data_IF_987689896258
#
_entry.id   IF_987689896258
#
_cell.length_a   1.000
_cell.length_b   1.000
_cell.length_c   1.000
_cell.angle_alpha   90.00
_cell.angle_beta   90.00
_cell.angle_gamma   90.00
#
_symmetry.space_group_name_H-M   'P 1'
#
loop_
_entity.id
_entity.type
_entity.pdbx_description
1 polymer ?
#
# COMPACT_ATOMS: atom_id res chain seq x y z
N UNK A 1 -9.67 22.73 5.93
CA UNK A 1 -10.12 21.52 6.41
C UNK A 1 -9.14 20.25 6.20
N UNK A 2 -9.11 19.55 7.38
CA UNK A 2 -8.00 18.13 7.65
C UNK A 2 -8.20 17.54 6.14
N UNK A 3 -7.14 16.63 5.61
CA UNK A 3 -7.26 16.27 4.55
C UNK A 3 -7.43 14.58 5.42
N UNK A 4 -7.39 13.76 4.60
CA UNK A 4 -7.52 11.98 5.28
C UNK A 4 -6.81 11.34 4.06
N UNK A 5 -6.04 10.70 5.15
CA UNK A 5 -4.93 9.42 3.97
C UNK A 5 -6.09 8.06 4.55
N UNK A 6 -5.90 7.45 3.37
CA UNK A 6 -6.77 5.86 3.28
C UNK A 6 -5.64 5.24 3.48
N UNK A 7 -5.30 4.01 4.42
CA UNK A 7 -4.86 3.33 4.35
C UNK A 7 -5.17 1.96 4.29
N UNK A 8 -4.78 1.36 3.24
CA UNK A 8 -5.72 -0.12 2.58
C UNK A 8 -4.19 -1.28 3.02
N UNK A 9 -4.68 -1.87 3.69
CA UNK A 9 -3.88 -2.99 4.41
C UNK A 9 -3.30 -2.98 5.78
N UNK A 10 -4.23 -2.37 6.37
CA UNK A 10 -3.47 -1.95 7.61
C UNK A 10 -3.37 -2.89 8.84
N UNK A 11 -2.20 -2.93 9.14
CA UNK A 11 -1.88 -3.96 10.51
C UNK A 11 -0.15 -3.69 10.71
N UNK A 12 0.28 -4.71 11.37
CA UNK A 12 1.59 -3.96 12.07
C UNK A 12 2.19 -3.81 10.90
N UNK A 13 4.29 -3.09 11.56
CA UNK A 13 4.60 -2.91 10.62
C UNK A 13 4.59 -1.45 9.61
N UNK A 14 5.17 -1.71 8.60
CA UNK A 14 4.64 -0.80 7.57
C UNK A 14 3.48 0.49 7.38
N UNK A 15 2.15 -0.01 7.88
CA UNK A 15 0.81 0.79 7.71
C UNK A 15 0.54 1.42 8.75
N UNK A 16 1.10 0.75 10.02
CA UNK A 16 0.83 1.32 11.30
C UNK A 16 2.10 2.63 11.03
N UNK A 17 3.28 2.61 11.09
CA UNK A 17 4.17 3.74 10.64
C UNK A 17 3.77 5.27 9.58
N UNK A 18 3.39 4.23 8.61
CA UNK A 18 3.10 5.46 7.94
C UNK A 18 1.11 6.11 8.68
N UNK A 19 0.50 5.29 9.02
CA UNK A 19 -0.86 6.01 9.91
C UNK A 19 -0.36 7.00 10.52
N UNK A 20 0.96 6.80 11.25
CA UNK A 20 1.30 7.31 12.54
C UNK A 20 2.41 8.61 12.18
N UNK A 21 3.07 8.56 10.80
CA UNK A 21 3.96 9.75 9.97
C UNK A 21 2.91 10.54 9.92
N UNK A 22 1.76 10.35 8.71
CA UNK A 22 0.98 11.22 8.66
C UNK A 22 -0.07 12.07 9.41
N UNK A 23 -0.60 11.22 10.41
CA UNK A 23 -0.94 11.65 11.33
C UNK A 23 -0.66 12.46 12.52
N UNK A 24 0.87 12.58 12.29
CA UNK A 24 1.64 13.49 13.33
C UNK A 24 1.99 14.80 12.35
N UNK A 25 1.40 14.88 11.19
CA UNK A 25 1.08 15.79 10.02
C UNK A 25 0.25 16.89 10.02
N UNK A 26 -0.75 15.96 10.61
CA UNK A 26 -1.94 16.48 10.77
C UNK A 26 -3.28 16.04 9.80
N UNK A 27 -3.23 14.85 9.33
CA UNK A 27 -4.03 14.10 8.56
C UNK A 27 -5.01 13.53 9.43
N UNK A 28 -6.50 13.12 9.02
CA UNK A 28 -7.32 12.18 9.27
C UNK A 28 -6.87 10.70 8.71
N UNK A 29 -6.59 9.73 9.74
CA UNK A 29 -6.33 8.04 9.18
C UNK A 29 -7.71 7.39 9.23
N UNK A 30 -7.58 7.40 7.99
CA UNK A 30 -8.64 5.63 7.70
C UNK A 30 -8.04 4.72 7.44
N UNK A 31 -8.43 3.56 8.45
CA UNK A 31 -7.56 2.57 8.72
C UNK A 31 -8.51 1.37 7.73
N UNK A 32 -8.16 0.83 6.57
CA UNK A 32 -8.76 -0.45 5.67
C UNK A 32 -8.15 -1.84 5.97
N UNK A 33 -8.85 -2.93 6.38
CA UNK A 33 -8.39 -4.14 6.51
C UNK A 33 -9.72 -5.13 6.67
N UNK A 34 -9.06 -6.61 6.85
CA UNK A 34 -10.52 -7.43 7.20
C UNK A 34 -10.49 -7.86 8.18
N UNK A 35 -9.75 -7.58 9.51
CA UNK A 35 -9.88 -7.90 10.39
C UNK A 35 -10.21 -6.93 11.73
N UNK A 36 -11.23 -7.04 12.10
CA UNK A 36 -12.13 -5.34 12.90
C UNK A 36 -11.00 -5.56 14.40
N UNK A 37 -10.46 -6.64 14.34
CA UNK A 37 -9.99 -6.79 15.94
C UNK A 37 -8.55 -5.72 16.07
N UNK A 38 -7.76 -5.50 14.57
CA UNK A 38 -6.46 -5.26 14.26
C UNK A 38 -6.62 -3.52 14.30
N UNK A 39 -8.10 -3.10 13.37
CA UNK A 39 -8.55 -2.06 13.21
C UNK A 39 -9.00 -1.42 14.07
N UNK A 40 -9.37 -1.88 15.54
CA UNK A 40 -9.97 -1.27 16.34
C UNK A 40 -8.63 -0.98 17.37
N UNK A 41 -7.91 -2.10 17.78
CA UNK A 41 -6.39 -1.52 17.97
C UNK A 41 -5.78 -0.64 17.74
N UNK A 42 -5.88 -0.41 16.11
CA UNK A 42 -5.20 0.92 15.61
C UNK A 42 -5.77 1.69 15.94
N UNK A 43 -6.81 1.84 15.66
CA UNK A 43 -7.58 3.28 16.17
C UNK A 43 -7.48 3.42 17.50
N UNK A 44 -7.51 2.99 18.20
CA UNK A 44 -7.23 3.34 19.34
C UNK A 44 -5.74 4.07 19.98
N UNK A 45 -5.08 2.66 18.96
CA UNK A 45 -3.49 3.63 19.40
C UNK A 45 -3.03 4.89 18.39
N UNK A 46 -3.49 5.27 17.11
CA UNK A 46 -3.26 6.49 16.84
C UNK A 46 -4.43 7.29 17.81
N UNK A 47 -5.44 7.71 18.12
CA UNK A 47 -6.10 8.21 19.13
C UNK A 47 -5.66 8.90 20.35
N UNK A 48 -4.70 7.75 20.84
CA UNK A 48 -3.48 7.79 22.22
C UNK A 48 -2.92 8.58 21.81
N UNK A 49 -2.40 8.95 20.33
CA UNK A 49 -1.40 9.86 20.26
C UNK A 49 -1.62 11.26 19.90
N UNK A 50 -3.12 11.36 19.90
CA UNK A 50 -4.10 12.56 19.35
C UNK A 50 -3.82 12.94 17.99
N UNK A 51 -4.23 11.44 17.06
CA UNK A 51 -4.56 11.17 15.94
C UNK A 51 -5.87 11.02 15.81
N UNK A 52 -6.86 12.26 14.88
CA UNK A 52 -7.88 11.72 14.45
C UNK A 52 -8.22 10.46 13.82
N UNK A 53 -8.94 9.31 13.43
CA UNK A 53 -8.65 7.95 13.07
C UNK A 53 -10.14 7.43 13.20
N UNK A 54 -10.24 6.73 11.93
CA UNK A 54 -11.39 5.85 11.69
C UNK A 54 -10.98 4.31 11.13
N UNK A 55 -12.14 3.51 11.00
CA UNK A 55 -11.84 2.05 10.82
C UNK A 55 -12.71 1.54 9.73
N UNK A 56 -12.24 0.46 8.94
CA UNK A 56 -13.18 0.13 7.57
C UNK A 56 -13.08 -1.14 7.15
N UNK A 57 -13.97 -2.40 7.65
CA UNK A 57 -13.99 -3.42 7.15
C UNK A 57 -13.90 -3.64 5.44
N UNK A 58 -13.02 -4.12 5.25
CA UNK A 58 -13.22 -4.29 3.37
C UNK A 58 -12.19 -5.34 3.05
N UNK A 59 -12.42 -6.10 2.76
CA UNK A 59 -11.59 -7.08 1.69
C UNK A 59 -10.93 -6.11 0.61
N UNK A 60 -8.95 -6.40 0.66
CA UNK A 60 -8.77 -5.39 -0.88
C UNK A 60 -8.63 -6.28 -2.18
N UNK A 61 -9.55 -7.72 -2.00
CA UNK A 61 -9.74 -8.01 -3.35
C UNK A 61 -11.26 -7.80 -3.71
N UNK A 62 -12.14 -7.17 -3.05
CA UNK A 62 -13.38 -6.92 -3.40
C UNK A 62 -13.46 -5.54 -3.79
N UNK A 63 -14.01 -4.98 -5.28
CA UNK A 63 -13.54 -3.36 -5.65
C UNK A 63 -14.89 -2.78 -5.36
N UNK A 64 -16.10 -3.34 -4.50
CA UNK A 64 -17.44 -2.96 -4.03
C UNK A 64 -16.85 -2.57 -2.69
N UNK A 65 -16.16 -3.24 -1.89
CA UNK A 65 -16.18 -3.22 -0.44
C UNK A 65 -14.90 -2.25 -0.19
N UNK A 66 -14.24 -2.05 -1.03
CA UNK A 66 -13.09 -1.05 -1.50
C UNK A 66 -13.70 0.73 -1.29
N UNK A 67 -14.57 0.72 -2.52
CA UNK A 67 -15.13 1.84 -2.93
C UNK A 67 -16.07 2.09 -1.83
N UNK A 68 -17.29 1.15 -1.01
CA UNK A 68 -17.84 1.71 0.02
C UNK A 68 -16.75 2.24 1.32
N UNK A 69 -15.64 1.27 1.61
CA UNK A 69 -15.12 1.48 2.42
C UNK A 69 -14.33 3.24 2.38
N UNK A 70 -14.19 3.61 1.30
CA UNK A 70 -13.74 4.43 0.64
C UNK A 70 -14.41 5.79 0.98
N UNK A 71 -15.83 5.64 0.43
CA UNK A 71 -16.84 6.85 0.35
C UNK A 71 -17.49 6.39 1.82
N UNK A 72 -17.41 5.93 3.00
CA UNK A 72 -17.63 5.80 4.40
C UNK A 72 -16.71 6.85 4.98
N UNK A 73 -14.94 6.51 4.90
CA UNK A 73 -14.59 7.18 5.23
C UNK A 73 -14.10 8.83 4.35
N UNK A 74 -14.60 9.08 3.62
CA UNK A 74 -15.01 10.10 2.79
C UNK A 74 -16.13 11.16 3.58
N UNK A 75 -17.49 10.35 3.68
CA UNK A 75 -18.36 11.07 4.85
C UNK A 75 -18.26 11.49 6.36
N UNK A 76 -16.77 10.86 6.89
CA UNK A 76 -16.81 10.65 8.41
C UNK A 76 -15.38 11.58 8.75
N UNK A 77 -14.27 11.54 8.07
CA UNK A 77 -13.44 11.87 8.20
C UNK A 77 -12.86 12.97 7.06
N UNK A 78 -13.89 13.47 5.58
CA UNK A 78 -13.46 14.27 4.72
C UNK A 78 -13.09 14.11 3.23
N UNK A 79 -12.67 14.89 2.48
CA UNK A 79 -11.83 14.65 1.18
C UNK A 79 -10.25 14.02 1.31
N UNK A 80 -10.48 13.55 0.88
CA UNK A 80 -9.28 12.24 0.90
C UNK A 80 -8.07 13.16 -0.15
N UNK A 81 -6.73 13.08 0.60
CA UNK A 81 -5.94 13.87 0.32
C UNK A 81 -4.46 13.01 -0.52
N UNK A 82 -5.01 11.65 0.27
CA UNK A 82 -3.98 10.49 0.13
C UNK A 82 -4.61 9.37 -0.03
N UNK A 83 -4.59 8.44 -0.85
CA UNK A 83 -4.19 6.93 -0.41
C UNK A 83 -2.67 6.00 -0.20
N UNK A 84 -2.62 5.04 0.20
CA UNK A 84 -1.54 4.38 0.39
C UNK A 84 -2.04 3.52 0.29
N UNK A 85 -1.95 2.39 -0.56
CA UNK A 85 -2.19 1.02 -0.78
C UNK A 85 -0.66 -0.15 -0.57
N UNK A 86 -0.54 -0.67 0.82
CA UNK A 86 -0.29 -1.76 1.64
C UNK A 86 -0.29 -3.00 1.48
N UNK A 87 -1.59 -3.61 1.05
CA UNK A 87 -2.34 -4.20 0.95
C UNK A 87 -1.29 -5.04 0.06
N UNK A 88 -1.37 -6.37 0.40
CA UNK A 88 -0.54 -7.71 -0.51
C UNK A 88 -1.24 -9.12 -0.48
N UNK A 89 -1.37 -9.70 -1.25
CA UNK A 89 -1.50 -11.55 -1.08
C UNK A 89 -0.27 -12.16 -1.07
N UNK A 90 -0.11 -12.61 -0.01
CA UNK A 90 0.64 -13.58 0.31
C UNK A 90 0.57 -14.99 0.07
N UNK A 91 -0.89 -15.37 -0.59
CA UNK A 91 -1.56 -16.58 -0.46
C UNK A 91 -1.93 -16.74 -2.55
N UNK A 92 -1.56 -17.70 -2.87
CA UNK A 92 -1.24 -17.62 -4.55
C UNK A 92 -0.03 -18.57 -5.09
N UNK A 93 0.00 -18.30 -6.52
CA UNK A 93 0.96 -19.12 -7.01
C UNK A 93 2.32 -19.44 -6.29
N UNK A 94 2.64 -20.95 -5.47
CA UNK A 94 4.12 -20.28 -4.84
C UNK A 94 4.92 -21.67 -5.66
N UNK A 95 4.91 -22.01 -7.06
CA UNK A 95 5.83 -22.69 -7.96
C UNK A 95 4.40 -22.73 -9.11
N UNK A 96 4.80 -21.75 -9.96
CA UNK A 96 4.60 -21.50 -11.54
C UNK A 96 4.45 -23.35 -12.02
N UNK A 97 5.21 -24.00 -12.05
CA UNK A 97 4.60 -25.19 -12.89
C UNK A 97 4.40 -25.74 -12.42
N UNK A 98 3.49 -25.88 -11.35
CA UNK A 98 2.52 -27.08 -10.35
C UNK A 98 1.72 -26.52 -10.48
N UNK A 99 1.07 -25.05 -10.48
CA UNK A 99 0.14 -24.29 -10.37
C UNK A 99 -1.42 -24.39 -11.34
N UNK A 100 -2.21 -24.45 -11.09
CA UNK A 100 -3.45 -24.25 -12.36
C UNK A 100 -3.53 -22.65 -12.69
N UNK A 101 -3.49 -23.11 -14.32
CA UNK A 101 -2.90 -21.44 -15.03
C UNK A 101 -4.36 -20.83 -14.81
N UNK A 102 -5.34 -21.45 -14.28
CA UNK A 102 -6.76 -20.55 -14.23
C UNK A 102 -6.83 -20.03 -12.70
N UNK A 103 -5.69 -20.00 -11.60
CA UNK A 103 -5.45 -19.86 -10.82
C UNK A 103 -4.92 -17.81 -10.86
N UNK A 104 -4.03 -18.17 -11.90
CA UNK A 104 -3.05 -17.38 -12.04
C UNK A 104 -3.67 -15.63 -12.12
N UNK A 105 -4.67 -15.59 -12.60
CA UNK A 105 -5.56 -14.59 -12.10
C UNK A 105 -5.64 -13.68 -10.99
N UNK A 106 -5.77 -14.42 -9.89
CA UNK A 106 -6.07 -14.35 -8.82
C UNK A 106 -4.88 -13.90 -7.68
N UNK A 107 -3.76 -13.48 -8.53
CA UNK A 107 -2.84 -12.56 -7.81
C UNK A 107 -2.84 -11.25 -8.13
N UNK A 108 -3.36 -10.91 -8.92
CA UNK A 108 -3.49 -9.37 -9.39
C UNK A 108 -5.08 -8.59 -8.64
N UNK A 109 -5.84 -9.54 -7.67
CA UNK A 109 -6.78 -9.42 -7.35
C UNK A 109 -6.54 -7.96 -6.14
N UNK A 110 -5.74 -8.58 -5.20
CA UNK A 110 -4.99 -6.76 -4.26
C UNK A 110 -4.16 -6.22 -5.10
N UNK A 111 -3.31 -6.56 -6.31
CA UNK A 111 -2.25 -6.00 -6.46
C UNK A 111 -2.43 -4.85 -7.47
N UNK A 112 -3.45 -4.92 -8.33
CA UNK A 112 -4.21 -3.75 -9.14
C UNK A 112 -5.28 -4.34 -9.56
N UNK A 113 -6.31 -4.83 -8.82
CA UNK A 113 -7.96 -4.76 -9.39
C UNK A 113 -8.39 -3.93 -8.03
N UNK A 114 -7.67 -4.30 -6.72
CA UNK A 114 -8.19 -3.59 -5.72
C UNK A 114 -7.66 -2.31 -5.75
N UNK A 115 -6.03 -1.98 -6.08
CA UNK A 115 -5.88 -0.77 -6.18
C UNK A 115 -6.02 -0.13 -7.66
N UNK A 116 -6.59 -0.23 -8.14
CA UNK A 116 -7.46 0.29 -9.74
C UNK A 116 -8.49 1.04 -8.84
N UNK A 117 -9.22 0.18 -8.38
CA UNK A 117 -11.03 0.30 -7.57
C UNK A 117 -10.68 1.78 -6.50
N UNK A 118 -9.74 1.13 -5.85
CA UNK A 118 -9.57 3.12 -4.72
C UNK A 118 -9.17 3.96 -5.36
N UNK A 119 -8.26 3.76 -6.38
CA UNK A 119 -8.04 5.50 -7.13
C UNK A 119 -9.06 5.86 -7.78
N UNK A 120 -9.66 5.21 -8.77
CA UNK A 120 -10.83 5.40 -9.60
C UNK A 120 -12.00 5.72 -8.45
N UNK A 121 -11.99 5.30 -7.21
CA UNK A 121 -13.11 6.03 -6.09
C UNK A 121 -12.43 6.94 -5.60
N UNK A 122 -11.59 7.41 -5.41
CA UNK A 122 -11.37 8.45 -4.75
C UNK A 122 -10.61 9.37 -5.82
N UNK A 123 -10.32 9.30 -7.00
CA UNK A 123 -10.02 10.09 -7.94
C UNK A 123 -10.54 11.45 -7.64
N UNK A 124 -12.03 12.19 -7.90
CA UNK A 124 -12.20 13.53 -8.01
C UNK A 124 -11.54 14.40 -6.71
N UNK A 125 -11.43 13.70 -5.23
CA UNK A 125 -10.87 13.71 -4.59
C UNK A 125 -9.67 14.35 -4.47
N UNK A 126 -8.94 13.39 -4.82
CA UNK A 126 -7.51 14.13 -4.79
C UNK A 126 -6.99 14.64 -5.97
N UNK A 127 -7.97 15.02 -7.08
CA UNK A 127 -7.71 15.90 -8.07
C UNK A 127 -8.01 16.97 -7.16
N UNK A 128 -9.20 17.53 -6.74
CA UNK A 128 -9.40 17.88 -5.72
C UNK A 128 -8.47 18.88 -4.91
N UNK A 129 -7.49 18.12 -4.12
CA UNK A 129 -6.51 17.92 -3.21
C UNK A 129 -5.39 18.45 -3.99
N UNK A 130 -4.80 19.94 -3.85
CA UNK A 130 -3.64 20.70 -3.77
C UNK A 130 -2.84 19.78 -3.77
N UNK A 131 -2.48 18.75 -3.18
CA UNK A 131 -0.97 17.83 -2.77
C UNK A 131 -1.99 16.28 -2.74
N UNK A 132 -2.57 16.25 -3.85
CA UNK A 132 -3.83 14.62 -4.03
C UNK A 132 -2.08 13.84 -4.23
N UNK A 133 -2.08 12.79 -3.66
CA UNK A 133 -1.56 11.59 -3.79
C UNK A 133 -1.79 10.25 -3.69
N UNK A 134 -1.27 9.18 -4.48
CA UNK A 134 -1.77 7.52 -4.19
C UNK A 134 0.09 7.12 -4.56
N UNK A 135 0.34 6.48 -3.06
CA UNK A 135 1.33 6.04 -2.13
C UNK A 135 1.56 4.69 -2.21
N UNK A 136 2.07 3.46 -2.68
CA UNK A 136 2.04 1.94 -2.85
C UNK A 136 3.64 1.31 -2.54
N UNK A 137 3.19 0.48 -2.15
CA UNK A 137 3.98 -0.49 -0.84
C UNK A 137 5.02 -1.60 -2.16
N UNK A 138 5.60 -1.71 -2.12
CA UNK A 138 6.23 -2.78 -3.68
C UNK A 138 7.39 -3.83 -2.43
N UNK A 139 7.19 -4.83 -3.24
CA UNK A 139 8.35 -5.71 -2.92
C UNK A 139 9.64 -5.72 -3.76
N UNK A 140 11.31 -6.20 -3.33
CA UNK A 140 11.94 -6.29 -4.76
C UNK A 140 11.74 -7.61 -5.44
N UNK A 141 10.71 -8.69 -5.07
CA UNK A 141 10.30 -9.79 -6.00
C UNK A 141 9.99 -9.19 -7.16
N UNK A 142 9.80 -7.91 -7.63
CA UNK A 142 9.01 -7.51 -8.88
C UNK A 142 9.79 -6.80 -9.75
N UNK A 143 11.22 -7.00 -9.25
CA UNK A 143 12.41 -6.66 -9.94
C UNK A 143 13.08 -7.62 -10.82
N UNK A 144 13.14 -6.78 -12.39
CA UNK A 144 13.70 -7.75 -13.40
C UNK A 144 14.99 -7.98 -13.57
N UNK A 145 15.35 -8.83 -12.52
CA UNK A 145 16.98 -9.04 -12.41
C UNK A 145 16.98 -10.66 -12.03
N UNK A 146 17.89 -12.17 -12.84
CA UNK A 146 17.61 -13.22 -12.65
C UNK A 146 18.24 -13.51 -11.19
N UNK A 147 18.76 -12.82 -10.20
CA UNK A 147 18.99 -13.33 -8.95
C UNK A 147 18.31 -13.05 -8.03
N UNK A 148 17.29 -11.81 -8.04
CA UNK A 148 15.83 -12.18 -7.59
C UNK A 148 15.09 -13.08 -8.07
N UNK A 149 14.52 -13.39 -9.30
CA UNK A 149 13.99 -14.56 -9.70
C UNK A 149 13.92 -15.96 -9.12
N UNK A 150 15.60 -16.14 -8.74
CA UNK A 150 16.07 -17.18 -8.32
C UNK A 150 15.45 -17.53 -6.76
N UNK A 151 15.52 -16.12 -6.14
CA UNK A 151 15.32 -15.66 -4.64
C UNK A 151 13.50 -16.29 -4.48
N UNK A 152 12.78 -15.85 -5.75
CA UNK A 152 11.31 -15.45 -5.53
C UNK A 152 10.73 -17.55 -5.58
N UNK A 153 12.04 -18.14 -6.36
CA UNK A 153 11.96 -19.74 -6.68
C UNK A 153 12.03 -20.41 -5.22
N UNK A 154 13.29 -20.21 -5.15
CA UNK A 154 13.48 -20.34 -3.52
C UNK A 154 13.11 -20.32 -2.59
N UNK A 155 11.89 -19.39 -2.32
CA UNK A 155 11.21 -18.84 -1.53
C UNK A 155 9.95 -19.30 -1.61
N UNK A 156 9.60 -20.07 -2.97
CA UNK A 156 8.07 -20.40 -3.29
C UNK A 156 7.26 -19.22 -3.18
N UNK A 157 7.70 -17.72 -4.00
CA UNK A 157 7.16 -16.46 -3.96
C UNK A 157 6.52 -15.87 -5.38
N UNK A 158 6.34 -17.43 -6.08
CA UNK A 158 6.58 -16.67 -7.72
C UNK A 158 5.19 -15.84 -8.09
N UNK A 159 4.08 -16.02 -7.68
CA UNK A 159 2.87 -15.44 -7.92
C UNK A 159 2.89 -13.85 -7.00
N UNK A 160 3.98 -14.04 -5.98
CA UNK A 160 4.24 -12.24 -5.54
C UNK A 160 5.16 -11.49 -6.09
N UNK A 161 6.28 -12.35 -7.04
CA UNK A 161 6.72 -11.67 -8.09
C UNK A 161 5.86 -11.21 -9.21
N UNK A 162 5.33 -11.92 -9.76
CA UNK A 162 4.37 -11.88 -10.94
C UNK A 162 3.53 -10.08 -10.35
N UNK A 163 2.62 -10.41 -9.18
CA UNK A 163 1.50 -9.16 -8.18
C UNK A 163 2.60 -7.97 -8.31
N UNK A 164 3.86 -8.07 -7.87
CA UNK A 164 4.74 -6.92 -7.50
C UNK A 164 5.54 -6.84 -8.82
N UNK A 165 5.78 -7.19 -9.66
CA UNK A 165 6.03 -6.48 -11.20
C UNK A 165 5.16 -5.66 -11.76
N UNK A 166 3.88 -5.97 -11.83
CA UNK A 166 2.45 -6.01 -12.78
C UNK A 166 2.42 -4.61 -11.48
N UNK A 167 2.00 -4.41 -10.45
CA UNK A 167 2.01 -3.23 -9.66
C UNK A 167 2.96 -2.14 -9.95
N UNK A 168 4.20 -2.33 -9.97
CA UNK A 168 5.41 -1.45 -10.37
C UNK A 168 5.18 -0.71 -11.54
N UNK A 169 4.41 -1.69 -12.69
CA UNK A 169 4.29 -1.53 -13.80
C UNK A 169 2.59 -0.36 -13.87
N UNK A 170 1.94 -0.71 -12.63
CA UNK A 170 0.42 -0.04 -12.99
C UNK A 170 0.65 1.18 -12.22
N UNK A 171 1.66 1.17 -11.22
CA UNK A 171 2.03 2.54 -10.51
C UNK A 171 3.13 3.56 -11.49
N UNK A 172 4.03 3.28 -12.31
CA UNK A 172 3.79 4.09 -13.81
C UNK A 172 3.52 4.63 -14.79
N UNK A 173 1.82 3.54 -14.98
CA UNK A 173 1.25 4.02 -15.63
C UNK A 173 0.14 5.30 -14.83
N UNK A 174 0.28 4.93 -13.99
CA UNK A 174 -1.12 5.96 -12.76
C UNK A 174 -0.36 7.41 -13.11
N UNK A 175 1.09 7.56 -12.60
CA UNK A 175 1.71 7.94 -12.34
C UNK A 175 2.11 9.13 -13.69
N UNK A 176 2.24 8.38 -14.69
CA UNK A 176 1.85 9.27 -16.01
C UNK A 176 0.59 9.81 -16.36
N UNK A 177 -0.27 8.88 -16.48
CA UNK A 177 -1.52 10.02 -16.66
C UNK A 177 -2.02 10.60 -15.65
N UNK A 178 -1.56 10.92 -14.16
CA UNK A 178 -2.54 11.70 -13.55
C UNK A 178 -1.03 12.88 -12.77
N UNK A 179 -0.23 12.60 -13.86
CA UNK A 179 0.69 14.04 -13.87
C UNK A 179 0.12 15.31 -13.53
N UNK A 180 -0.60 15.45 -15.24
CA UNK A 180 -1.32 16.67 -15.53
C UNK A 180 -2.32 17.01 -15.32
N UNK A 181 -2.84 16.31 -13.85
CA UNK A 181 -4.05 16.17 -13.12
C UNK A 181 -3.52 16.69 -11.45
N UNK A 182 -2.53 17.00 -11.50
CA UNK A 182 -2.07 17.16 -10.15
C UNK A 182 -1.94 16.37 -9.73
N UNK A 183 -2.25 15.63 -9.35
CA UNK A 183 -2.10 14.08 -8.16
C UNK A 183 -0.64 13.04 -8.65
N UNK A 184 -0.23 13.24 -7.64
CA UNK A 184 0.99 12.24 -7.31
C UNK A 184 1.12 10.87 -7.00
N UNK A 185 1.93 9.83 -7.63
CA UNK A 185 1.90 8.55 -7.61
C UNK A 185 3.31 7.97 -7.60
N UNK A 186 3.26 7.72 -6.07
CA UNK A 186 4.80 6.89 -5.76
C UNK A 186 4.75 5.59 -5.02
N UNK A 187 5.92 5.24 -5.03
CA UNK A 187 6.10 3.85 -4.86
C UNK A 187 7.50 3.76 -3.54
N UNK A 188 7.34 2.77 -2.74
CA UNK A 188 8.47 2.27 -1.65
C UNK A 188 8.30 0.98 -2.15
N UNK A 189 9.46 0.70 -3.00
CA UNK A 189 10.30 -1.01 -2.65
C UNK A 189 10.61 -1.04 -1.63
N UNK A 190 10.15 -1.92 -1.00
CA UNK A 190 11.05 -2.64 0.01
C UNK A 190 11.86 -4.07 -0.40
N UNK A 191 12.90 -4.36 0.26
CA UNK A 191 14.03 -4.83 -0.60
C UNK A 191 14.70 -5.69 1.04
N UNK A 192 13.80 -6.12 1.89
CA UNK A 192 13.89 -6.76 2.87
C UNK A 192 13.17 -6.98 3.25
N UNK A 193 13.46 -7.43 4.73
CA UNK A 193 12.18 -7.79 6.13
C UNK A 193 11.86 -6.87 6.79
N UNK A 194 10.60 -6.20 7.11
CA UNK A 194 10.23 -5.31 7.84
C UNK A 194 10.21 -5.79 9.25
N UNK A 195 11.35 -5.37 10.11
CA UNK A 195 11.47 -5.64 11.70
C UNK A 195 9.85 -6.25 12.44
N UNK A 196 9.79 -6.75 13.05
CA UNK A 196 8.24 -7.60 13.48
C UNK A 196 7.61 -7.58 12.38
N UNK A 197 7.58 -7.90 11.48
CA UNK A 197 6.51 -8.59 10.74
C UNK A 197 6.74 -10.27 10.32
N UNK A 198 8.04 -11.06 10.69
CA UNK A 198 8.50 -12.21 10.11
C UNK A 198 9.94 -12.54 10.77
N UNK A 199 10.11 -13.38 10.65
CA UNK A 199 11.45 -13.97 11.04
C UNK A 199 12.68 -13.22 10.51
N UNK A 200 14.00 -13.38 10.73
CA UNK A 200 14.76 -12.48 9.72
C UNK A 200 15.29 -13.82 9.22
N UNK A 201 16.18 -13.85 8.31
CA UNK A 201 16.92 -14.60 7.54
C UNK A 201 17.77 -13.87 7.41
N UNK A 202 18.82 -14.81 7.71
CA UNK A 202 20.21 -14.75 7.26
C UNK A 202 20.92 -14.09 5.64
N UNK A 203 21.64 -12.96 5.83
CA UNK A 203 21.73 -12.03 4.41
C UNK A 203 20.57 -11.48 3.78
N UNK A 204 19.40 -11.74 4.29
CA UNK A 204 18.40 -10.74 4.04
C UNK A 204 18.71 -9.12 5.27
N UNK A 205 18.42 -7.80 4.60
CA UNK A 205 18.23 -6.86 4.83
C UNK A 205 17.32 -6.95 5.88
N UNK A 206 17.65 -6.42 7.31
CA UNK A 206 15.85 -6.19 8.13
C UNK A 206 15.78 -4.16 8.20
N UNK A 207 14.81 -4.55 8.07
CA UNK A 207 14.35 -2.88 8.05
C UNK A 207 13.53 -2.29 8.66
N UNK A 208 13.55 -0.75 9.27
CA UNK A 208 12.73 -0.26 9.87
C UNK A 208 11.42 0.23 9.17
N UNK A 209 10.56 -0.15 9.75
CA UNK A 209 9.00 0.01 9.17
C UNK A 209 9.02 1.83 9.44
N UNK A 210 9.52 2.45 10.15
CA UNK A 210 9.30 4.03 10.38
C UNK A 210 10.33 4.41 9.08
N UNK A 211 11.81 3.76 8.92
CA UNK A 211 12.54 4.43 7.78
C UNK A 211 11.64 4.12 6.33
N UNK A 212 10.43 3.12 5.90
CA UNK A 212 9.95 3.17 5.04
C UNK A 212 8.96 4.69 5.40
N UNK A 213 8.61 4.52 5.70
CA UNK A 213 7.31 5.50 6.64
C UNK A 213 7.85 7.02 6.15
N UNK A 214 9.04 7.03 6.81
CA UNK A 214 9.71 8.66 6.65
C UNK A 214 10.06 8.75 4.97
N UNK A 215 10.03 7.40 4.02
CA UNK A 215 10.45 7.42 2.58
C UNK A 215 9.01 8.03 1.58
N UNK A 216 8.16 7.02 2.59
CA UNK A 216 6.61 7.91 1.70
C UNK A 216 6.56 9.27 1.92
N UNK A 217 7.06 9.74 3.22
CA UNK A 217 6.12 11.00 3.37
C UNK A 217 7.80 12.34 2.90
N UNK A 218 8.47 11.72 2.93
CA UNK A 218 10.32 12.60 1.65
C UNK A 218 9.26 12.15 0.78
N UNK A 219 8.76 11.16 -0.24
CA UNK A 219 8.21 10.96 -1.80
C UNK A 219 7.01 12.27 -1.77
N UNK A 220 5.91 11.80 -1.02
CA UNK A 220 5.25 12.81 -0.86
C UNK A 220 5.12 14.38 -0.87
N UNK A 221 6.24 14.54 -0.32
CA UNK A 221 6.59 16.30 -0.11
C UNK A 221 7.73 16.88 -1.22
N UNK A 222 7.97 15.87 -1.33
CA UNK A 222 8.99 16.27 -2.84
C UNK A 222 8.73 16.10 -4.35
N UNK A 223 8.01 15.16 -4.45
CA UNK A 223 7.06 14.79 -5.88
C UNK A 223 8.26 14.65 -6.61
N UNK A 224 9.32 14.65 -6.92
CA UNK A 224 10.26 14.89 -7.76
C UNK A 224 10.51 13.40 -8.18
N UNK A 225 10.43 12.26 -7.71
CA UNK A 225 10.78 10.45 -8.03
C UNK A 225 9.45 10.13 -7.90
N UNK A 226 9.41 9.18 -8.46
CA UNK A 226 8.34 8.32 -8.48
C UNK A 226 8.55 6.82 -7.49
N UNK A 227 9.74 6.57 -7.51
CA UNK A 227 10.05 5.44 -6.39
C UNK A 227 11.38 5.62 -5.74
N UNK A 228 11.46 4.85 -4.61
CA UNK A 228 12.36 5.04 -3.50
C UNK A 228 12.45 3.83 -3.40
N UNK A 229 13.51 3.25 -2.60
CA UNK A 229 14.26 1.67 -2.45
C UNK A 229 14.58 1.82 -0.65
N UNK A 230 14.24 0.97 -0.10
CA UNK A 230 14.62 0.90 0.91
C UNK A 230 15.18 -0.47 1.55
N UNK A 231 16.57 -0.85 2.02
CA UNK A 231 17.06 -2.25 1.73
C UNK A 231 18.28 -2.59 0.84
#
# INVERSE_FOLDING_TARGET
MSKAIIIVGFGPGVSTAVAERFGAEGFSVALIARSQARLTAGVEALKAKGITAAAYSADARDPAAIRGAINKARAELGQIGVIHWNAYSGQGLGDLLAADPASVGSVFDVAIVGLLSAVQEALSDLKESPDGAVLVTNGAFGDLNPMIDGFAIAAKAEGIALANAAKAKLVGLLAARLKDEGVFVGEVTIAGIVRGTGPEIPGVPVVEAKSIADAFWGLYKARGQIRARIG
#
